data_IF_096246255638
#
_entry.id   IF_096246255638
#
_cell.length_a   1.000
_cell.length_b   1.000
_cell.length_c   1.000
_cell.angle_alpha   90.00
_cell.angle_beta   90.00
_cell.angle_gamma   90.00
#
_symmetry.space_group_name_H-M   'P 1'
#
loop_
_entity.id
_entity.type
_entity.pdbx_description
1 polymer ?
#
# COMPACT_ATOMS: atom_id res chain seq x y z
N UNK A 1 8.78 -4.13 17.65
CA UNK A 1 7.61 -2.99 16.89
C UNK A 1 8.08 -1.64 17.22
N UNK A 2 8.10 -1.28 18.57
CA UNK A 2 8.47 0.16 19.25
C UNK A 2 9.34 0.53 18.82
N UNK A 3 10.49 -0.28 18.89
CA UNK A 3 11.87 0.67 18.38
C UNK A 3 12.31 0.95 16.92
N UNK A 4 11.51 -0.39 16.07
CA UNK A 4 11.47 0.24 14.62
C UNK A 4 10.90 1.16 14.17
N UNK A 5 9.68 1.91 15.44
CA UNK A 5 9.02 2.90 14.71
C UNK A 5 9.60 3.97 15.32
N UNK A 6 10.37 4.24 16.71
CA UNK A 6 11.77 5.18 17.05
C UNK A 6 12.75 5.41 16.14
N UNK A 7 13.08 4.25 15.39
CA UNK A 7 13.79 3.98 14.36
C UNK A 7 13.40 5.06 13.04
N UNK A 8 11.70 4.63 12.79
CA UNK A 8 11.42 5.46 11.55
C UNK A 8 11.28 6.65 11.83
N UNK A 9 10.33 6.84 13.32
CA UNK A 9 10.65 8.68 13.55
C UNK A 9 11.83 9.47 13.13
N UNK A 10 12.87 8.64 13.70
CA UNK A 10 14.54 9.61 13.98
C UNK A 10 14.70 9.61 12.09
N UNK A 11 14.42 8.54 11.19
CA UNK A 11 14.53 8.52 9.42
C UNK A 11 14.11 9.71 9.62
N UNK A 12 12.63 9.39 9.68
CA UNK A 12 12.11 10.47 8.98
C UNK A 12 12.24 11.91 8.91
N UNK A 13 12.64 12.65 10.05
CA UNK A 13 13.27 13.72 10.88
C UNK A 13 14.44 14.22 9.56
N UNK A 14 14.78 13.14 9.09
CA UNK A 14 15.99 13.73 8.57
C UNK A 14 15.51 12.86 6.81
N UNK A 15 14.22 13.08 6.19
CA UNK A 15 14.19 12.38 5.02
C UNK A 15 15.23 13.03 3.54
N UNK A 16 15.34 14.37 4.16
CA UNK A 16 16.68 15.06 3.03
C UNK A 16 17.13 15.22 3.01
N UNK A 17 17.98 14.25 4.08
CA UNK A 17 19.68 14.13 4.19
C UNK A 17 19.70 12.21 4.35
N UNK A 18 18.45 11.49 4.07
CA UNK A 18 19.04 10.28 3.82
C UNK A 18 19.76 9.55 2.52
N UNK A 19 20.57 8.85 2.65
CA UNK A 19 21.05 7.99 1.02
C UNK A 19 19.60 7.76 0.45
N UNK A 20 19.91 7.49 -0.72
CA UNK A 20 19.03 6.82 -1.60
C UNK A 20 18.43 5.24 -1.42
N UNK A 21 19.55 4.96 -0.78
CA UNK A 21 19.92 3.68 -0.75
C UNK A 21 19.09 3.37 0.61
N UNK A 22 19.62 4.00 1.98
CA UNK A 22 18.63 4.16 2.96
C UNK A 22 17.21 4.46 2.85
N UNK A 23 16.44 5.35 2.33
CA UNK A 23 15.78 5.51 1.79
C UNK A 23 14.73 4.26 1.53
N UNK A 24 15.13 3.85 0.12
CA UNK A 24 14.42 2.48 -0.48
C UNK A 24 14.70 1.39 0.54
N UNK A 25 15.21 1.03 1.48
CA UNK A 25 15.15 0.52 2.56
C UNK A 25 13.98 0.69 3.80
N UNK A 26 14.21 2.06 4.21
CA UNK A 26 12.82 2.30 4.99
C UNK A 26 11.47 2.37 4.55
N UNK A 27 11.43 2.38 3.17
CA UNK A 27 10.20 2.47 2.66
C UNK A 27 9.71 0.50 2.44
N UNK A 28 10.51 -0.39 2.08
CA UNK A 28 10.28 -1.38 2.29
C UNK A 28 10.05 -2.02 3.80
N UNK A 29 10.62 -1.29 4.56
CA UNK A 29 10.65 -1.56 6.14
C UNK A 29 8.85 -0.86 7.10
N UNK A 30 8.58 -0.26 6.10
CA UNK A 30 7.31 0.87 6.50
C UNK A 30 5.97 -0.42 6.03
N UNK A 31 6.07 -1.53 4.98
CA UNK A 31 5.19 -2.46 4.51
C UNK A 31 4.20 -3.27 5.44
N UNK A 32 5.03 -3.34 6.68
CA UNK A 32 4.24 -4.41 7.78
C UNK A 32 3.41 -2.89 8.41
N UNK A 33 3.74 -1.89 8.74
CA UNK A 33 2.94 -0.64 9.61
C UNK A 33 1.89 -0.88 8.59
N UNK A 34 1.22 -1.16 7.31
CA UNK A 34 -0.08 -0.21 6.45
C UNK A 34 -0.97 -1.47 7.21
N UNK A 35 -0.83 -2.50 7.76
CA UNK A 35 -1.53 -3.46 7.99
C UNK A 35 -1.96 -3.59 9.28
N UNK A 36 -1.04 -2.64 10.22
CA UNK A 36 -0.93 -2.41 11.44
C UNK A 36 -3.00 -2.06 11.88
N UNK A 37 -2.95 -2.71 13.41
CA UNK A 37 -4.34 -1.99 13.65
C UNK A 37 -4.44 -1.27 14.29
N UNK A 38 -3.53 -0.64 14.77
CA UNK A 38 -3.56 0.44 15.78
C UNK A 38 -3.55 1.85 14.48
N UNK A 39 -4.57 2.63 14.41
CA UNK A 39 -4.58 3.85 13.01
C UNK A 39 -3.18 4.74 13.31
N UNK A 40 -2.98 4.95 14.83
CA UNK A 40 -1.48 5.82 15.08
C UNK A 40 -0.04 5.60 14.37
N UNK A 41 0.03 3.98 14.59
CA UNK A 41 1.30 3.56 13.75
C UNK A 41 0.94 3.28 11.93
N UNK A 42 -0.48 3.09 11.70
CA UNK A 42 -0.87 2.73 10.41
C UNK A 42 -1.02 4.31 9.73
N UNK A 43 -1.66 5.04 10.04
CA UNK A 43 -2.33 6.52 9.64
C UNK A 43 -1.19 7.49 9.54
N UNK A 44 -0.80 7.81 10.57
CA UNK A 44 0.14 8.93 11.07
C UNK A 44 1.86 8.66 10.84
N UNK A 45 2.37 7.65 10.05
CA UNK A 45 3.64 6.61 10.06
C UNK A 45 3.58 6.15 8.88
N UNK A 46 3.54 4.97 8.69
CA UNK A 46 3.50 3.70 8.14
C UNK A 46 3.43 4.20 6.28
N UNK A 47 1.66 4.57 6.47
CA UNK A 47 1.41 4.54 5.16
C UNK A 47 1.58 5.96 4.53
N UNK A 48 1.38 7.13 5.63
CA UNK A 48 2.37 8.37 5.03
C UNK A 48 3.47 8.33 4.24
N UNK A 49 4.50 7.85 4.73
CA UNK A 49 5.67 7.64 4.57
C UNK A 49 5.83 6.71 3.06
N UNK A 50 5.15 5.56 3.19
CA UNK A 50 4.96 4.82 1.96
C UNK A 50 4.68 5.79 0.37
N UNK A 51 3.07 6.13 1.11
CA UNK A 51 2.35 6.29 -0.09
C UNK A 51 3.32 7.73 -0.70
N UNK A 52 3.95 8.72 0.37
CA UNK A 52 4.67 10.21 -0.41
C UNK A 52 5.95 9.67 -1.06
N UNK A 53 6.22 8.62 -0.95
CA UNK A 53 7.86 8.06 -1.31
C UNK A 53 7.50 7.28 -2.43
N UNK A 54 6.66 6.77 -2.93
CA UNK A 54 5.66 5.89 -4.14
C UNK A 54 5.29 6.95 -5.26
N UNK A 55 4.23 8.03 -4.58
CA UNK A 55 3.86 8.62 -5.55
C UNK A 55 4.98 9.52 -5.99
N UNK A 56 5.59 10.48 -5.26
CA UNK A 56 6.80 11.58 -5.54
C UNK A 56 8.02 11.13 -6.49
N UNK A 57 8.03 9.67 -6.53
CA UNK A 57 9.08 9.12 -7.23
C UNK A 57 10.26 9.18 -6.64
N UNK A 58 10.36 8.62 -4.99
CA UNK A 58 11.64 9.15 -4.07
C UNK A 58 12.38 7.57 -4.15
N UNK A 59 11.60 6.54 -4.49
CA UNK A 59 11.69 5.50 -4.55
C UNK A 59 12.41 4.79 -5.79
N UNK A 60 13.35 3.94 -6.28
CA UNK A 60 14.26 3.32 -7.20
C UNK A 60 12.73 2.34 -7.67
N UNK A 61 13.03 2.03 -9.10
CA UNK A 61 12.04 1.52 -9.56
C UNK A 61 11.97 0.11 -9.19
N UNK A 62 12.99 -0.54 -8.95
CA UNK A 62 13.15 -1.91 -8.14
C UNK A 62 12.46 -2.11 -6.95
N UNK A 63 12.46 -0.79 -5.91
CA UNK A 63 11.88 -1.11 -4.31
C UNK A 63 10.54 -0.76 -4.81
N UNK A 64 9.99 -0.07 -5.88
CA UNK A 64 8.65 0.26 -6.48
C UNK A 64 8.12 -1.47 -6.42
N UNK A 65 9.00 -1.94 -8.00
CA UNK A 65 8.41 -3.27 -7.81
C UNK A 65 8.50 -4.35 -6.87
N UNK A 66 9.56 -3.90 -5.80
CA UNK A 66 8.82 -4.97 -4.83
C UNK A 66 8.54 -4.92 -3.83
N UNK A 67 7.50 -3.30 -3.71
CA UNK A 67 6.52 -3.13 -3.27
C UNK A 67 5.14 -3.79 -3.39
N UNK A 68 4.97 -3.09 -5.20
CA UNK A 68 3.68 -3.87 -5.43
C UNK A 68 4.16 -5.25 -5.36
N UNK A 69 5.00 -6.52 -5.76
CA UNK A 69 4.76 -7.45 -5.68
C UNK A 69 4.61 -8.35 -3.67
N UNK A 70 4.83 -7.38 -3.19
CA UNK A 70 4.74 -7.60 -1.81
C UNK A 70 2.84 -7.46 -1.56
N UNK A 71 2.46 -6.37 -2.18
CA UNK A 71 1.13 -6.16 -1.80
C UNK A 71 0.35 -6.48 -2.75
N UNK A 72 0.82 -7.29 -3.99
CA UNK A 72 -0.16 -7.82 -4.34
C UNK A 72 0.02 -9.44 -3.96
N UNK A 73 0.38 -9.77 -3.04
CA UNK A 73 1.04 -11.25 -2.65
C UNK A 73 -0.43 -12.13 -1.61
N UNK A 74 -0.45 -12.75 -1.16
CA UNK A 74 -1.45 -13.43 -0.46
C UNK A 74 -1.32 -12.90 1.04
N UNK A 75 0.07 -12.93 1.37
CA UNK A 75 0.44 -12.28 2.88
C UNK A 75 -0.33 -10.47 2.86
N UNK A 76 -0.69 -10.16 1.86
CA UNK A 76 -1.21 -8.70 1.93
C UNK A 76 -2.60 -8.32 1.52
N UNK A 77 -2.82 -8.43 -0.22
CA UNK A 77 -4.32 -8.52 -0.79
C UNK A 77 -5.17 -9.31 -0.62
N UNK A 78 -4.67 -10.84 -0.32
CA UNK A 78 -5.61 -11.88 0.22
C UNK A 78 -5.32 -12.30 1.66
N UNK A 79 -4.92 -11.48 2.52
CA UNK A 79 -4.54 -11.79 3.73
C UNK A 79 -6.02 -12.40 4.36
N UNK A 80 -6.21 -13.20 4.94
CA UNK A 80 -7.37 -13.71 5.57
C UNK A 80 -8.52 -13.57 5.21
N UNK A 81 -8.66 -12.80 3.56
CA UNK A 81 -9.86 -12.92 3.20
C UNK A 81 -11.51 -13.59 3.28
N UNK A 82 -11.07 -14.63 3.69
CA UNK A 82 -12.15 -15.93 4.08
C UNK A 82 -12.85 -15.92 4.91
N UNK A 83 -12.58 -15.26 5.82
CA UNK A 83 -13.13 -14.92 7.17
C UNK A 83 -14.37 -13.75 7.69
N UNK A 84 -14.72 -13.24 6.85
CA UNK A 84 -16.00 -12.28 6.51
C UNK A 84 -15.25 -10.99 7.52
N UNK A 85 -16.31 -9.94 7.78
CA UNK A 85 -16.22 -8.82 8.61
C UNK A 85 -14.78 -9.11 9.64
N UNK A 86 -13.78 -8.99 9.52
CA UNK A 86 -12.57 -8.95 10.01
C UNK A 86 -11.42 -7.34 10.41
N UNK A 87 -10.83 -7.23 11.24
CA UNK A 87 -9.67 -6.24 11.49
C UNK A 87 -8.19 -6.59 10.47
N UNK A 88 -8.14 -7.75 10.17
CA UNK A 88 -7.60 -8.54 9.27
C UNK A 88 -7.91 -7.47 7.74
N UNK A 89 -8.88 -6.81 7.58
CA UNK A 89 -9.14 -6.30 6.50
C UNK A 89 -8.60 -4.88 6.18
N UNK A 90 -7.89 -4.23 7.68
CA UNK A 90 -7.33 -3.44 7.44
C UNK A 90 -6.22 -3.24 6.59
N UNK A 91 -5.51 -4.56 6.34
CA UNK A 91 -4.43 -5.14 5.74
C UNK A 91 -4.64 -4.54 4.22
N UNK A 92 -5.72 -5.32 3.89
CA UNK A 92 -6.13 -5.74 2.68
C UNK A 92 -6.50 -4.30 1.80
N UNK A 93 -7.40 -3.43 2.51
CA UNK A 93 -7.64 -2.41 2.29
C UNK A 93 -6.22 -1.35 2.06
N UNK A 94 -5.63 -1.40 2.72
CA UNK A 94 -4.54 -0.52 2.70
C UNK A 94 -3.41 -1.17 1.56
N UNK A 95 -3.50 -1.95 1.07
CA UNK A 95 -2.60 -3.08 0.23
C UNK A 95 -3.53 -2.25 -0.80
N UNK A 96 -4.76 -2.50 -1.26
CA UNK A 96 -5.36 -1.74 -2.54
C UNK A 96 -4.99 -0.07 -2.60
N UNK A 97 -5.08 0.71 -1.11
CA UNK A 97 -4.86 2.11 -1.66
C UNK A 97 -2.89 2.39 -1.73
N UNK A 98 -2.30 1.75 -0.88
CA UNK A 98 -0.55 1.23 -1.69
C UNK A 98 -0.56 1.20 -2.65
N UNK A 99 -1.24 0.22 -3.52
CA UNK A 99 -0.77 0.10 -4.93
C UNK A 99 -1.48 0.79 -5.96
N UNK A 100 -2.30 1.90 -5.31
CA UNK A 100 -2.89 3.22 -6.32
C UNK A 100 -1.71 4.27 -6.56
N UNK A 101 -0.96 4.17 -5.43
CA UNK A 101 0.40 5.02 -5.20
C UNK A 101 1.41 4.81 -6.03
N UNK A 102 1.87 3.40 -5.81
CA UNK A 102 2.04 2.53 -6.91
C UNK A 102 2.45 2.77 -8.23
N UNK A 103 0.87 2.87 -8.80
CA UNK A 103 0.84 2.96 -10.03
C UNK A 103 0.95 5.02 -10.44
N UNK A 104 -0.12 5.60 -9.34
CA UNK A 104 0.52 7.22 -9.45
C UNK A 104 1.50 7.56 -9.82
N UNK A 105 2.57 7.21 -9.28
CA UNK A 105 4.28 7.90 -9.37
C UNK A 105 4.86 6.64 -10.18
N UNK A 106 4.44 5.95 -11.01
CA UNK A 106 4.79 5.39 -12.22
C UNK A 106 4.41 5.79 -13.61
N UNK A 107 3.72 6.53 -13.81
CA UNK A 107 2.66 6.99 -15.17
C UNK A 107 3.78 7.51 -15.83
N UNK A 108 4.95 7.97 -15.13
CA UNK A 108 5.67 8.81 -16.38
C UNK A 108 6.59 7.98 -17.06
N UNK A 109 7.50 6.71 -16.26
CA UNK A 109 8.03 5.88 -16.51
C UNK A 109 7.60 4.71 -17.01
N UNK A 110 6.41 4.38 -16.39
CA UNK A 110 5.75 3.02 -16.75
C UNK A 110 5.85 1.68 -17.12
N UNK A 111 7.16 1.80 -15.66
CA UNK A 111 7.57 0.64 -15.12
C UNK A 111 7.16 -0.74 -14.39
N UNK A 112 5.85 0.05 -14.42
CA UNK A 112 4.53 -1.65 -14.12
C UNK A 112 3.58 -1.95 -14.91
N UNK A 113 4.30 -1.38 -16.63
CA UNK A 113 3.26 -1.68 -17.28
C UNK A 113 2.80 -3.33 -17.54
N UNK A 114 4.18 -3.92 -17.32
CA UNK A 114 3.72 -5.33 -18.09
C UNK A 114 2.97 -6.13 -16.19
N UNK A 115 2.45 -5.47 -15.21
CA UNK A 115 2.19 -6.04 -14.30
C UNK A 115 0.49 -6.09 -14.63
N UNK A 116 0.30 -5.18 -15.15
CA UNK A 116 -1.31 -4.72 -15.20
C UNK A 116 -1.96 -5.09 -15.43
N UNK A 117 -1.98 -6.24 -16.10
CA UNK A 117 -2.90 -7.44 -16.68
C UNK A 117 -3.26 -8.31 -15.79
N UNK A 118 -2.01 -8.74 -15.36
CA UNK A 118 -2.35 -9.87 -13.98
C UNK A 118 -2.59 -9.24 -12.73
N UNK A 119 -3.17 -7.67 -12.52
CA UNK A 119 -3.38 -6.49 -11.19
C UNK A 119 -4.66 -6.76 -11.74
N UNK A 120 -5.52 -6.74 -12.64
CA UNK A 120 -6.21 -6.76 -13.38
C UNK A 120 -7.56 -7.89 -12.80
N UNK A 121 -6.99 -9.29 -12.92
CA UNK A 121 -7.10 -10.68 -12.70
C UNK A 121 -7.52 -10.72 -11.38
N UNK A 122 -6.28 -10.01 -10.37
CA UNK A 122 -6.04 -10.38 -8.85
C UNK A 122 -7.45 -9.41 -8.44
N UNK A 123 -7.60 -8.40 -9.42
CA UNK A 123 -9.13 -7.76 -8.85
C UNK A 123 -9.95 -7.97 -8.78
N UNK A 124 -10.42 -8.67 -9.69
CA UNK A 124 -11.84 -9.56 -10.12
C UNK A 124 -12.03 -10.43 -8.92
N UNK A 125 -10.67 -11.46 -8.84
CA UNK A 125 -10.60 -12.36 -7.69
C UNK A 125 -10.59 -11.75 -5.89
N UNK A 126 -10.27 -10.65 -5.59
CA UNK A 126 -10.66 -9.91 -4.61
C UNK A 126 -11.92 -9.68 -4.75
N UNK A 127 -12.60 -9.09 -5.76
CA UNK A 127 -14.09 -8.78 -5.15
C UNK A 127 -14.90 -9.35 -5.12
N UNK A 128 -14.45 -10.59 -5.57
CA UNK A 128 -15.82 -12.12 -5.52
C UNK A 128 -15.22 -12.19 -3.87
N UNK A 129 -13.87 -12.56 -3.81
CA UNK A 129 -13.68 -12.53 -2.57
C UNK A 129 -13.88 -11.82 -0.81
N UNK A 130 -13.53 -10.67 -1.02
CA UNK A 130 -13.50 -9.48 -0.17
C UNK A 130 -15.57 -9.81 0.47
N UNK A 131 -15.48 -9.69 1.59
CA UNK A 131 -17.09 -9.48 2.18
C UNK A 131 -17.05 -8.48 3.53
N UNK A 132 -15.80 -8.28 3.72
CA UNK A 132 -16.22 -6.51 4.61
C UNK A 132 -16.31 -5.38 3.95
N UNK A 133 -17.24 -4.65 3.89
CA UNK A 133 -17.98 -3.71 3.35
C UNK A 133 -17.93 -2.91 4.47
N UNK A 134 -17.38 -2.45 5.70
CA UNK A 134 -17.04 -1.90 7.04
C UNK A 134 -16.18 -0.49 5.88
N UNK A 135 -16.65 0.46 6.16
CA UNK A 135 -15.69 1.92 5.68
C UNK A 135 -15.29 2.35 6.28
N UNK A 136 -15.50 2.23 7.60
CA UNK A 136 -14.89 2.91 9.29
C UNK A 136 -15.06 2.09 10.48
N UNK A 137 -14.66 2.03 11.10
CA UNK A 137 -14.80 1.79 12.68
C UNK A 137 -14.51 2.27 13.98
N UNK A 138 -14.66 2.33 14.73
CA UNK A 138 -14.54 3.02 16.12
C UNK A 138 -13.02 2.70 16.75
N UNK A 139 -12.24 1.66 16.28
CA UNK A 139 -11.47 1.06 17.11
C UNK A 139 -9.93 0.83 15.59
N UNK A 140 -10.41 0.36 14.72
CA UNK A 140 -9.55 0.42 13.38
C UNK A 140 -9.65 1.90 12.70
N UNK A 141 -10.61 2.82 12.46
CA UNK A 141 -10.22 4.20 12.04
C UNK A 141 -10.90 3.28 10.13
N UNK A 142 -10.61 4.06 9.31
CA UNK A 142 -10.50 4.19 8.10
C UNK A 142 -10.33 2.62 7.53
N UNK A 143 -11.17 1.85 7.08
CA UNK A 143 -10.88 0.49 6.70
C UNK A 143 -11.73 0.17 5.30
N UNK A 144 -12.17 1.10 4.55
CA UNK A 144 -12.60 0.62 3.09
C UNK A 144 -12.19 0.16 2.27
N UNK A 145 -11.90 -1.18 2.05
CA UNK A 145 -11.38 -1.63 1.06
C UNK A 145 -11.99 -1.83 -0.10
N UNK A 146 -13.16 -1.60 -0.13
CA UNK A 146 -14.29 -1.37 -1.07
C UNK A 146 -14.22 -0.35 -2.11
N UNK A 147 -14.09 0.94 -1.51
CA UNK A 147 -13.46 2.32 -1.99
C UNK A 147 -12.39 2.43 -1.85
N UNK A 148 -11.29 1.65 -1.83
CA UNK A 148 -9.81 1.42 -2.29
C UNK A 148 -9.62 0.70 -3.40
N UNK A 149 -10.17 -0.44 -3.25
CA UNK A 149 -10.59 -0.93 -4.85
C UNK A 149 -10.98 -0.42 -6.20
N UNK A 150 -12.20 0.58 -5.81
CA UNK A 150 -12.52 1.12 -6.94
C UNK A 150 -11.63 2.28 -7.01
N UNK A 151 -10.51 2.38 -6.28
CA UNK A 151 -10.04 4.24 -6.59
C UNK A 151 -8.80 3.50 -7.40
N UNK A 152 -8.32 1.94 -7.11
CA UNK A 152 -7.36 1.56 -7.74
C UNK A 152 -7.26 1.10 -9.00
N UNK A 153 -8.38 1.03 -9.34
CA UNK A 153 -9.19 0.05 -10.91
C UNK A 153 -9.61 1.85 -11.67
N UNK A 154 -9.96 3.02 -10.84
CA UNK A 154 -9.49 3.89 -11.73
C UNK A 154 -7.87 4.29 -11.76
N UNK A 155 -7.10 3.95 -10.71
CA UNK A 155 -5.73 4.45 -11.05
C UNK A 155 -4.76 3.71 -12.45
N UNK A 156 -5.24 2.46 -12.12
CA UNK A 156 -4.94 1.49 -13.84
C UNK A 156 -5.82 1.99 -14.76
N UNK A 157 -7.03 2.66 -14.90
CA UNK A 157 -7.49 3.49 -15.89
C UNK A 157 -6.66 4.40 -16.38
N UNK A 158 -6.23 4.95 -15.76
CA UNK A 158 -5.42 6.28 -15.79
C UNK A 158 -3.85 6.26 -15.97
N UNK A 159 -3.73 4.92 -15.66
CA UNK A 159 -2.10 4.36 -15.70
C UNK A 159 -1.91 4.62 -17.16
N UNK A 160 -3.22 3.27 -17.82
CA UNK A 160 -3.19 2.94 -19.15
C UNK A 160 -3.32 4.21 -20.35
N UNK A 161 -3.90 5.35 -20.18
CA UNK A 161 -3.75 6.67 -20.77
C UNK A 161 -3.03 7.84 -21.07
N UNK A 162 -1.29 7.11 -19.70
CA UNK A 162 -0.24 8.05 -20.30
C UNK A 162 -0.09 9.40 -19.13
#
# INVERSE_FOLDING_TARGET
MIEKLKLLDAELEKEDKLSAEVLNQLILACLPCIGQYDPKIRDERGYPLLAESLRNEKCSNDTRQAVFSSLTSDQYLFYKINDGESDDSVRRSFSLLALAECLAGDKSVQHLVAQIPSLIELLKKYRELEKDLREETPELGYIDAIGHLEMLEKSIADYRKG
#
